data_IF_281957611038
#
_entry.id   IF_281957611038
#
_cell.length_a   1.000
_cell.length_b   1.000
_cell.length_c   1.000
_cell.angle_alpha   90.00
_cell.angle_beta   90.00
_cell.angle_gamma   90.00
#
_symmetry.space_group_name_H-M   'P 1'
#
loop_
_entity.id
_entity.type
_entity.pdbx_description
1 polymer ?
#
# COMPACT_ATOMS: atom_id res chain seq x y z
N UNK A 1 -30.07 -5.05 25.10
CA UNK A 1 -29.43 -5.95 25.64
C UNK A 1 -28.56 -6.16 24.04
N UNK A 2 -27.37 -5.59 23.47
CA UNK A 2 -26.74 -5.94 22.58
C UNK A 2 -25.61 -6.95 22.78
N UNK A 3 -26.39 -8.01 22.77
CA UNK A 3 -24.97 -9.15 22.80
C UNK A 3 -23.87 -9.13 21.28
N UNK A 4 -22.61 -9.31 21.90
CA UNK A 4 -21.62 -10.06 21.01
C UNK A 4 -22.31 -11.33 20.43
N UNK A 5 -22.64 -11.66 19.17
CA UNK A 5 -22.61 -13.00 18.37
C UNK A 5 -21.36 -12.95 17.52
N UNK A 6 -20.65 -14.57 18.11
CA UNK A 6 -20.09 -14.96 17.52
C UNK A 6 -20.86 -15.82 16.09
N UNK A 7 -20.30 -15.38 15.19
CA UNK A 7 -20.70 -15.64 14.19
C UNK A 7 -20.08 -16.89 13.31
N UNK A 8 -19.18 -17.23 14.03
CA UNK A 8 -18.73 -18.59 13.76
C UNK A 8 -19.61 -19.72 14.93
N UNK A 9 -20.03 -19.53 15.91
CA UNK A 9 -21.06 -20.27 16.53
C UNK A 9 -22.83 -20.28 16.05
N UNK A 10 -23.14 -19.51 14.78
CA UNK A 10 -24.30 -19.77 14.66
C UNK A 10 -23.86 -21.04 14.05
N UNK A 11 -25.49 -21.69 13.80
CA UNK A 11 -26.06 -23.18 13.45
C UNK A 11 -25.88 -22.89 11.92
N UNK A 12 -24.31 -23.32 11.16
CA UNK A 12 -24.58 -23.80 9.85
C UNK A 12 -23.21 -22.65 9.13
N UNK A 13 -22.67 -22.08 10.27
CA UNK A 13 -21.31 -21.75 9.76
C UNK A 13 -20.42 -22.28 9.67
N UNK A 14 -20.27 -23.14 9.75
CA UNK A 14 -19.25 -24.51 9.11
C UNK A 14 -19.37 -24.42 7.79
N UNK A 15 -20.39 -24.79 7.19
CA UNK A 15 -21.36 -25.26 6.20
C UNK A 15 -22.04 -24.35 4.82
N UNK A 16 -21.61 -23.26 4.62
CA UNK A 16 -21.88 -22.87 3.40
C UNK A 16 -21.04 -22.79 2.47
N UNK A 17 -21.93 -23.33 1.28
CA UNK A 17 -21.12 -23.57 0.12
C UNK A 17 -21.16 -22.20 -0.47
N UNK A 18 -19.97 -21.71 -0.26
CA UNK A 18 -19.42 -20.54 -1.11
C UNK A 18 -19.48 -20.31 -2.53
N UNK A 19 -19.64 -21.55 -3.26
CA UNK A 19 -19.32 -21.98 -4.72
C UNK A 19 -19.62 -20.92 -5.79
N UNK A 20 -21.00 -20.30 -5.33
CA UNK A 20 -21.06 -19.14 -5.66
C UNK A 20 -21.29 -17.59 -5.38
N UNK A 21 -19.98 -17.58 -4.57
CA UNK A 21 -19.95 -15.91 -3.56
C UNK A 21 -19.02 -15.41 -5.15
N UNK A 22 -19.71 -14.45 -5.07
CA UNK A 22 -19.20 -13.39 -6.64
C UNK A 22 -18.28 -12.17 -5.77
N UNK A 23 -19.32 -11.75 -5.01
CA UNK A 23 -18.53 -10.69 -3.99
C UNK A 23 -18.81 -10.73 -2.24
N UNK A 24 -17.61 -10.78 -1.87
CA UNK A 24 -17.36 -10.93 0.03
C UNK A 24 -17.10 -9.68 -0.13
N UNK A 25 -18.26 -9.02 0.90
CA UNK A 25 -18.22 -7.74 1.34
C UNK A 25 -18.02 -7.77 2.81
N UNK A 26 -17.28 -6.93 3.78
CA UNK A 26 -17.02 -6.40 5.28
C UNK A 26 -17.24 -5.28 5.26
N UNK A 27 -17.95 -4.66 5.88
CA UNK A 27 -18.15 -3.30 6.62
C UNK A 27 -18.93 -3.07 7.91
N UNK A 28 -18.72 -1.97 8.26
CA UNK A 28 -19.70 -1.23 9.82
C UNK A 28 -21.16 -1.52 9.02
N UNK A 29 -21.96 -2.48 9.76
CA UNK A 29 -23.26 -2.25 9.20
C UNK A 29 -23.91 -0.93 9.72
N UNK A 30 -23.68 -0.21 9.90
CA UNK A 30 -24.21 1.57 9.90
C UNK A 30 -24.05 2.23 8.31
N UNK A 31 -25.41 2.53 8.68
CA UNK A 31 -25.64 3.04 7.26
C UNK A 31 -25.04 4.24 6.99
N UNK A 32 -24.38 4.41 6.38
CA UNK A 32 -23.58 6.27 5.88
C UNK A 32 -24.80 7.29 5.61
N UNK A 33 -25.05 7.74 6.91
CA UNK A 33 -26.11 9.16 6.20
C UNK A 33 -25.33 9.92 6.06
N UNK A 34 -25.57 10.65 4.79
CA UNK A 34 -25.47 11.85 4.02
C UNK A 34 -24.44 13.46 4.37
N UNK A 35 -24.74 13.37 6.04
CA UNK A 35 -24.07 14.37 6.47
C UNK A 35 -22.88 13.68 7.14
N UNK A 36 -21.88 14.03 7.01
CA UNK A 36 -20.36 13.71 7.22
C UNK A 36 -20.22 14.30 8.25
N UNK A 37 -18.78 14.21 9.07
CA UNK A 37 -18.14 14.47 10.28
C UNK A 37 -18.52 13.61 11.79
N UNK A 38 -19.97 13.24 11.59
CA UNK A 38 -19.86 12.81 13.24
C UNK A 38 -19.59 11.31 13.35
N UNK A 39 -19.35 10.24 12.29
CA UNK A 39 -19.24 8.85 12.06
C UNK A 39 -17.78 8.47 12.72
N UNK A 40 -16.68 9.00 12.10
CA UNK A 40 -15.59 8.64 12.47
C UNK A 40 -14.74 9.32 13.41
N UNK A 41 -15.02 9.71 14.57
CA UNK A 41 -15.40 10.29 16.04
C UNK A 41 -16.19 9.76 16.91
N UNK A 42 -17.47 8.48 16.58
CA UNK A 42 -18.00 8.32 17.92
C UNK A 42 -17.90 6.92 17.95
N UNK A 43 -16.98 5.83 17.34
CA UNK A 43 -16.32 5.28 17.44
C UNK A 43 -14.87 5.43 18.23
N UNK A 44 -14.26 6.26 18.03
CA UNK A 44 -13.19 6.50 18.88
C UNK A 44 -12.87 6.86 20.65
N UNK A 45 -14.44 6.39 20.80
CA UNK A 45 -14.64 7.01 21.90
C UNK A 45 -15.50 5.44 23.00
N UNK A 46 -15.15 4.53 22.55
CA UNK A 46 -15.47 3.62 23.21
C UNK A 46 -14.55 2.63 23.38
N UNK A 47 -13.57 3.54 24.47
CA UNK A 47 -12.72 1.85 25.23
C UNK A 47 -13.46 0.58 25.45
N UNK A 48 -13.18 -0.11 24.33
CA UNK A 48 -13.45 -1.28 24.40
C UNK A 48 -12.39 -2.62 24.67
N UNK A 49 -12.35 -2.86 25.78
CA UNK A 49 -10.94 -3.60 26.13
C UNK A 49 -10.87 -5.56 25.13
N UNK A 50 -12.21 -5.42 24.34
CA UNK A 50 -12.21 -6.48 23.96
C UNK A 50 -11.47 -6.46 21.89
N UNK A 51 -11.24 -5.46 21.72
CA UNK A 51 -11.38 -4.72 19.90
C UNK A 51 -9.86 -5.82 19.72
N UNK A 52 -8.99 -6.17 20.50
CA UNK A 52 -8.10 -6.54 19.78
C UNK A 52 -8.52 -8.26 19.57
N UNK A 53 -9.36 -8.60 20.57
CA UNK A 53 -9.92 -10.01 20.33
C UNK A 53 -11.12 -10.12 19.08
N UNK A 54 -12.20 -8.89 19.14
CA UNK A 54 -12.92 -9.00 18.10
C UNK A 54 -12.06 -8.86 16.83
N UNK A 55 -10.92 -7.60 16.51
CA UNK A 55 -10.38 -8.11 15.41
C UNK A 55 -9.28 -9.18 14.61
N UNK A 56 -9.07 -9.65 15.75
CA UNK A 56 -8.35 -11.22 15.33
C UNK A 56 -9.59 -12.44 14.88
N UNK A 57 -10.60 -12.27 15.82
CA UNK A 57 -11.32 -12.97 15.58
C UNK A 57 -12.07 -12.73 13.28
N UNK A 58 -12.01 -11.24 13.36
CA UNK A 58 -12.83 -10.76 12.37
C UNK A 58 -11.90 -11.25 10.89
N UNK A 59 -10.86 -11.04 11.45
CA UNK A 59 -9.29 -11.62 10.55
C UNK A 59 -9.39 -13.21 10.01
N UNK A 60 -9.34 -13.94 11.33
CA UNK A 60 -9.60 -15.45 10.99
C UNK A 60 -10.96 -15.62 10.28
N UNK A 61 -12.19 -15.25 10.82
CA UNK A 61 -13.42 -15.34 9.53
C UNK A 61 -13.32 -14.91 8.13
N UNK A 62 -12.69 -13.50 8.15
CA UNK A 62 -12.14 -13.67 6.44
C UNK A 62 -11.27 -14.43 5.88
N UNK A 63 -10.03 -14.21 6.78
CA UNK A 63 -9.74 -15.78 5.71
C UNK A 63 -10.75 -16.94 5.44
N UNK A 64 -11.19 -17.45 6.40
CA UNK A 64 -12.36 -18.79 6.00
C UNK A 64 -13.14 -18.56 4.58
N UNK A 65 -13.51 -17.37 4.61
CA UNK A 65 -14.62 -16.86 3.72
C UNK A 65 -13.53 -17.30 2.65
N UNK A 66 -12.42 -16.03 2.84
CA UNK A 66 -11.55 -16.30 1.32
C UNK A 66 -11.30 -17.62 0.96
N UNK A 67 -11.04 -18.27 1.42
CA UNK A 67 -10.24 -19.73 1.04
C UNK A 67 -11.82 -20.67 1.03
N UNK A 68 -13.01 -20.93 1.58
CA UNK A 68 -14.24 -21.33 0.94
C UNK A 68 -14.61 -20.75 -0.50
N UNK A 69 -14.15 -19.67 -0.75
CA UNK A 69 -14.44 -18.82 -1.98
C UNK A 69 -13.38 -18.58 -3.26
N UNK A 70 -12.25 -18.99 -3.13
CA UNK A 70 -11.18 -19.10 -4.12
C UNK A 70 -11.08 -18.85 -5.40
N UNK A 71 -12.22 -19.56 -5.71
CA UNK A 71 -12.56 -19.99 -7.29
C UNK A 71 -13.70 -19.06 -8.21
N UNK A 72 -14.31 -17.96 -7.00
CA UNK A 72 -15.89 -17.38 -6.94
C UNK A 72 -15.69 -16.27 -7.16
N UNK A 73 -15.22 -16.01 -5.93
CA UNK A 73 -14.57 -14.71 -5.79
C UNK A 73 -14.67 -13.79 -6.37
N UNK A 74 -15.07 -12.57 -7.03
CA UNK A 74 -14.44 -11.70 -8.23
C UNK A 74 -14.13 -10.73 -7.27
N UNK A 75 -14.98 -9.91 -6.51
CA UNK A 75 -15.11 -8.65 -5.77
C UNK A 75 -14.55 -9.19 -4.25
N UNK A 76 -13.66 -8.78 -3.25
CA UNK A 76 -13.39 -8.38 -2.16
C UNK A 76 -13.38 -6.71 -1.69
N UNK A 77 -14.39 -6.57 -0.75
CA UNK A 77 -14.36 -5.01 -0.36
C UNK A 77 -14.49 -4.99 1.31
N UNK A 78 -13.71 -4.75 1.73
CA UNK A 78 -13.22 -4.39 3.49
C UNK A 78 -13.46 -2.76 3.49
N UNK A 79 -14.52 -2.33 3.30
CA UNK A 79 -14.41 -0.89 3.65
C UNK A 79 -15.02 -0.46 4.96
N UNK A 80 -14.52 0.16 6.27
CA UNK A 80 -15.37 0.48 7.31
C UNK A 80 -14.59 1.45 8.30
N UNK A 81 -14.72 1.36 9.11
CA UNK A 81 -14.60 2.51 10.06
C UNK A 81 -13.70 1.60 11.05
N UNK A 82 -12.52 1.88 11.85
CA UNK A 82 -11.49 0.91 12.72
C UNK A 82 -10.80 0.02 12.09
N UNK A 83 -10.28 -0.94 12.59
CA UNK A 83 -9.12 -1.63 12.37
C UNK A 83 -9.54 -2.71 11.91
N UNK A 84 -9.45 -3.47 10.98
CA UNK A 84 -8.77 -4.96 10.56
C UNK A 84 -8.01 -5.29 10.11
N UNK A 85 -7.62 -6.11 11.01
CA UNK A 85 -6.28 -6.76 10.48
C UNK A 85 -5.95 -7.58 10.11
N UNK A 86 -6.66 -7.50 8.37
CA UNK A 86 -6.17 -8.84 7.93
C UNK A 86 -5.56 -7.87 6.58
N UNK A 87 -4.46 -8.99 5.96
CA UNK A 87 -4.46 -10.37 6.33
C UNK A 87 -3.34 -10.13 7.25
N UNK A 88 -3.58 -11.18 8.34
CA UNK A 88 -2.77 -11.83 9.80
C UNK A 88 -1.65 -12.95 8.97
N UNK A 89 -2.23 -13.32 7.91
CA UNK A 89 -1.29 -14.92 7.58
C UNK A 89 -0.93 -14.69 6.05
N UNK A 90 0.41 -15.29 5.78
CA UNK A 90 0.20 -15.73 3.96
C UNK A 90 -0.70 -16.03 3.24
N UNK A 91 -1.15 -16.24 1.96
CA UNK A 91 -1.96 -16.80 1.30
C UNK A 91 -1.56 -18.74 1.08
N UNK A 92 -2.69 -19.13 1.43
CA UNK A 92 -2.77 -20.21 0.94
C UNK A 92 -2.49 -21.02 -0.13
N UNK A 93 -3.16 -20.31 -1.25
CA UNK A 93 -3.92 -20.56 -2.41
C UNK A 93 -4.07 -19.49 -3.14
N UNK A 94 -4.05 -19.12 -4.26
CA UNK A 94 -4.31 -18.63 -5.47
C UNK A 94 -5.46 -17.74 -5.22
N UNK A 95 -6.00 -16.97 -5.71
CA UNK A 95 -7.44 -16.00 -5.97
C UNK A 95 -7.67 -15.65 -7.63
N UNK A 96 -7.60 -16.95 -7.93
CA UNK A 96 -7.70 -16.98 -9.92
C UNK A 96 -9.04 -15.90 -9.91
N UNK A 97 -9.83 -16.11 -9.56
CA UNK A 97 -11.18 -15.33 -9.78
C UNK A 97 -11.11 -13.94 -9.82
N UNK A 98 -10.45 -13.47 -8.48
CA UNK A 98 -10.11 -11.96 -8.36
C UNK A 98 -9.98 -10.97 -9.25
N UNK A 99 -11.01 -10.50 -9.15
CA UNK A 99 -10.57 -9.14 -10.38
C UNK A 99 -10.76 -7.69 -9.57
N UNK A 100 -11.26 -7.43 -8.36
CA UNK A 100 -11.09 -6.60 -7.58
C UNK A 100 -11.23 -6.79 -6.07
N UNK A 101 -10.25 -5.69 -5.42
CA UNK A 101 -9.88 -5.72 -4.39
C UNK A 101 -10.12 -4.33 -3.49
N UNK A 102 -10.86 -3.79 -2.88
CA UNK A 102 -11.07 -2.82 -2.12
C UNK A 102 -10.51 -3.25 -0.63
N UNK A 103 -9.91 -2.23 -0.34
CA UNK A 103 -9.14 -2.18 1.24
C UNK A 103 -9.03 -0.42 1.58
N UNK A 104 -10.07 0.33 2.53
CA UNK A 104 -10.57 0.82 2.81
C UNK A 104 -10.47 1.41 4.63
N UNK A 105 -9.95 0.23 5.16
CA UNK A 105 -9.80 0.38 6.66
C UNK A 105 -8.25 1.01 6.82
N UNK A 106 -8.55 1.56 8.65
CA UNK A 106 -7.40 2.48 9.23
C UNK A 106 -6.08 2.32 9.22
N UNK A 107 -5.80 0.28 8.96
CA UNK A 107 -4.50 0.12 9.35
C UNK A 107 -4.66 -1.31 8.05
N UNK A 108 -3.17 -1.31 7.87
CA UNK A 108 -2.81 -2.30 6.21
C UNK A 108 -1.32 -2.69 7.10
N UNK A 109 -1.30 -4.26 6.98
CA UNK A 109 -0.14 -5.04 7.03
C UNK A 109 0.71 -5.09 5.54
N UNK A 110 1.57 -4.30 5.16
CA UNK A 110 1.88 -4.00 3.43
C UNK A 110 2.48 -5.12 3.22
N UNK A 111 3.38 -5.91 3.99
CA UNK A 111 4.17 -6.94 3.46
C UNK A 111 3.12 -7.81 3.41
N UNK A 112 2.10 -8.49 4.47
CA UNK A 112 1.28 -9.04 3.58
C UNK A 112 0.35 -9.28 2.92
N UNK A 113 -0.28 -8.01 2.25
CA UNK A 113 -1.00 -8.03 1.44
C UNK A 113 -0.22 -7.68 0.15
N UNK A 114 1.16 -7.19 0.31
CA UNK A 114 2.17 -7.80 -1.07
C UNK A 114 2.36 -9.32 -1.61
N UNK A 115 2.29 -10.04 -0.79
CA UNK A 115 2.34 -11.22 -0.53
C UNK A 115 0.88 -11.78 -1.51
N UNK A 116 -0.09 -11.38 -0.83
CA UNK A 116 -1.13 -11.75 -0.78
C UNK A 116 -1.72 -11.09 -2.76
N UNK A 117 -1.15 -9.92 -2.84
CA UNK A 117 -1.62 -9.34 -4.39
C UNK A 117 -0.47 -10.22 -5.21
N UNK A 118 0.20 -10.82 -4.88
CA UNK A 118 1.14 -11.75 -6.04
C UNK A 118 0.49 -12.92 -6.43
N UNK A 119 -0.38 -13.50 -5.67
CA UNK A 119 -1.69 -14.44 -5.44
C UNK A 119 -2.92 -14.23 -6.00
N UNK A 120 -2.76 -12.86 -6.32
CA UNK A 120 -4.53 -12.45 -7.69
C UNK A 120 -3.85 -12.34 -8.91
N UNK A 121 -3.99 -13.24 -9.90
CA UNK A 121 -3.30 -13.13 -10.57
C UNK A 121 -4.19 -12.66 -12.05
N UNK A 122 -5.51 -12.24 -11.84
CA UNK A 122 -6.24 -11.52 -12.47
C UNK A 122 -6.41 -10.34 -12.16
N UNK A 123 -6.34 -9.68 -10.60
CA UNK A 123 -6.44 -8.28 -10.35
C UNK A 123 -6.47 -7.29 -11.27
N UNK A 124 -7.57 -6.29 -11.64
CA UNK A 124 -7.36 -5.48 -12.28
C UNK A 124 -7.71 -4.28 -11.32
N UNK A 125 -8.49 -3.74 -10.28
CA UNK A 125 -8.91 -3.55 -9.52
C UNK A 125 -7.87 -3.23 -8.07
N UNK A 126 -7.39 -2.12 -7.41
CA UNK A 126 -6.65 -2.37 -6.62
C UNK A 126 -6.54 -1.19 -5.70
N UNK A 127 -8.07 -1.04 -4.62
CA UNK A 127 -7.96 0.09 -3.93
C UNK A 127 -7.42 0.03 -2.70
N UNK A 128 -6.28 0.76 -1.75
CA UNK A 128 -5.86 0.83 -0.81
C UNK A 128 -6.22 2.31 -0.40
N UNK A 129 -6.92 2.77 0.77
CA UNK A 129 -7.92 4.06 1.58
C UNK A 129 -7.95 4.20 2.63
N UNK A 130 -7.39 5.31 3.31
CA UNK A 130 -8.24 5.50 4.74
C UNK A 130 -7.24 4.83 5.57
N UNK A 131 -6.20 4.91 5.17
CA UNK A 131 -5.23 4.11 6.27
C UNK A 131 -4.49 5.61 6.82
N UNK A 132 -4.45 5.02 8.26
CA UNK A 132 -4.23 6.13 9.32
C UNK A 132 -3.45 5.72 10.33
N UNK A 133 -2.51 5.44 10.13
CA UNK A 133 -1.28 5.26 11.53
C UNK A 133 -1.93 6.00 12.73
N UNK A 134 -2.14 4.96 13.49
CA UNK A 134 -3.07 5.32 14.79
C UNK A 134 -2.56 4.28 16.15
N UNK A 135 -1.44 3.79 16.17
CA UNK A 135 -1.32 2.63 16.75
C UNK A 135 0.53 2.38 16.70
N UNK A 136 1.25 3.31 16.62
CA UNK A 136 2.56 3.88 17.37
C UNK A 136 3.34 2.84 16.40
N UNK A 137 3.00 2.01 15.03
CA UNK A 137 4.07 1.65 13.87
C UNK A 137 4.64 2.99 13.32
N UNK A 138 5.56 3.11 13.48
CA UNK A 138 6.28 4.73 13.18
C UNK A 138 6.73 4.66 11.97
N UNK A 139 6.71 3.29 10.71
CA UNK A 139 6.85 3.24 9.58
C UNK A 139 6.18 2.08 8.89
N UNK A 140 5.36 2.70 7.73
CA UNK A 140 5.14 1.54 6.87
C UNK A 140 6.11 1.45 5.84
N UNK A 141 6.16 0.26 5.59
CA UNK A 141 7.35 0.03 4.34
C UNK A 141 6.10 -0.41 3.57
N UNK A 142 5.70 1.05 2.63
CA UNK A 142 4.43 0.75 1.30
C UNK A 142 5.52 -0.04 0.18
N UNK A 143 7.02 0.35 0.01
CA UNK A 143 7.50 -0.47 -0.83
C UNK A 143 7.15 -1.91 -1.37
N UNK A 144 6.98 -2.45 -0.29
CA UNK A 144 6.67 -3.97 -0.34
C UNK A 144 5.33 -3.97 -1.57
N UNK A 145 4.44 -3.29 -1.10
CA UNK A 145 2.87 -2.83 -2.22
C UNK A 145 3.61 -2.57 -3.42
N UNK A 146 4.40 -1.45 -3.58
CA UNK A 146 4.87 -0.89 -4.56
C UNK A 146 5.73 -2.13 -5.99
N UNK A 147 6.44 -2.61 -5.16
CA UNK A 147 7.00 -3.62 -5.42
C UNK A 147 6.11 -4.86 -6.29
N UNK A 148 5.08 -5.15 -5.27
CA UNK A 148 4.11 -6.23 -5.75
C UNK A 148 3.33 -5.72 -6.96
N UNK A 149 3.08 -4.35 -7.02
CA UNK A 149 2.54 -3.70 -7.93
C UNK A 149 3.04 -4.02 -9.33
N UNK A 150 4.33 -3.39 -9.17
CA UNK A 150 5.23 -3.42 -10.51
C UNK A 150 5.36 -4.60 -11.18
N UNK A 151 5.88 -5.60 -10.19
CA UNK A 151 5.58 -7.00 -10.21
C UNK A 151 4.17 -7.84 -10.96
N UNK A 152 3.38 -6.95 -11.01
CA UNK A 152 1.82 -7.86 -11.12
C UNK A 152 1.58 -8.59 -12.41
N UNK A 153 1.11 -9.95 -12.52
CA UNK A 153 0.94 -10.22 -13.70
C UNK A 153 0.09 -9.70 -14.78
N UNK A 154 -0.94 -8.45 -14.05
CA UNK A 154 -1.97 -7.75 -15.18
C UNK A 154 -1.10 -6.56 -15.28
N UNK A 155 0.26 -5.94 -14.87
CA UNK A 155 1.34 -5.00 -15.49
C UNK A 155 2.12 -5.62 -16.46
N UNK A 156 2.80 -6.72 -16.17
CA UNK A 156 4.04 -6.96 -16.74
C UNK A 156 3.91 -8.73 -17.51
N UNK A 157 3.03 -9.00 -17.36
CA UNK A 157 2.43 -10.56 -17.98
C UNK A 157 2.47 -10.93 -19.45
N UNK A 158 2.73 -12.00 -19.93
CA UNK A 158 2.54 -11.91 -21.34
C UNK A 158 1.43 -11.20 -22.11
N UNK A 159 0.87 -11.22 -21.51
CA UNK A 159 -0.99 -10.38 -21.84
C UNK A 159 -1.42 -9.94 -20.47
N UNK A 160 -0.64 -8.56 -21.04
CA UNK A 160 -0.98 -7.54 -19.50
C UNK A 160 -2.66 -6.80 -19.64
N UNK A 161 -3.33 -7.19 -18.44
CA UNK A 161 -4.84 -6.53 -18.53
C UNK A 161 -4.96 -5.21 -17.98
N UNK A 162 -3.80 -4.40 -17.50
CA UNK A 162 -4.10 -2.99 -16.75
C UNK A 162 -4.24 -3.64 -15.44
N UNK A 163 -3.67 -2.46 -14.54
CA UNK A 163 -4.22 -3.40 -13.07
C UNK A 163 -4.40 -1.53 -12.83
N UNK A 164 -5.90 -1.21 -12.54
CA UNK A 164 -6.25 0.41 -11.80
C UNK A 164 -5.82 0.10 -10.17
N UNK A 165 -5.17 1.18 -9.82
CA UNK A 165 -4.77 1.80 -8.65
C UNK A 165 -5.50 2.86 -8.30
N UNK A 166 -6.25 2.59 -7.24
CA UNK A 166 -6.52 3.65 -6.54
C UNK A 166 -5.80 3.71 -4.85
N UNK A 167 -5.28 4.80 -4.84
CA UNK A 167 -4.46 5.24 -3.20
C UNK A 167 -5.32 5.97 -2.77
N UNK A 168 -6.26 6.32 -2.21
CA UNK A 168 -6.73 7.23 -1.08
C UNK A 168 -6.38 7.91 -0.04
N UNK A 169 -5.25 8.68 0.20
CA UNK A 169 -4.70 9.46 1.42
C UNK A 169 -4.34 8.73 2.42
N UNK A 170 -3.44 7.68 1.65
CA UNK A 170 -2.57 6.72 2.50
C UNK A 170 -1.63 7.44 2.76
N UNK A 171 -1.40 7.84 4.49
CA UNK A 171 -0.26 8.36 5.16
C UNK A 171 0.95 7.25 5.29
N UNK A 172 2.45 7.75 4.48
CA UNK A 172 3.21 7.44 4.38
C UNK A 172 4.63 7.78 5.56
N UNK A 173 4.28 9.43 5.85
CA UNK A 173 5.28 9.77 6.96
C UNK A 173 4.33 10.55 7.46
N UNK A 174 4.81 11.21 9.15
CA UNK A 174 4.07 12.78 9.58
C UNK A 174 3.18 13.49 9.03
N UNK A 175 3.49 14.14 7.49
CA UNK A 175 2.94 15.31 6.88
C UNK A 175 3.03 15.04 5.73
N UNK A 176 3.06 13.63 5.08
CA UNK A 176 2.79 13.08 3.76
C UNK A 176 1.36 12.47 3.63
N UNK A 177 0.88 12.66 2.82
CA UNK A 177 -0.30 11.53 2.40
C UNK A 177 -0.31 11.35 0.79
N UNK A 178 0.32 10.03 0.32
CA UNK A 178 0.10 9.65 -1.29
C UNK A 178 -1.11 9.96 -1.49
N UNK A 179 -1.61 9.91 -2.76
CA UNK A 179 -2.73 9.72 -3.14
C UNK A 179 -2.46 9.46 -4.71
N UNK A 180 -2.96 8.09 -5.28
CA UNK A 180 -2.89 7.97 -6.95
C UNK A 180 -3.92 7.77 -7.64
N UNK A 181 -4.28 7.57 -8.37
CA UNK A 181 -5.58 6.90 -9.40
C UNK A 181 -5.08 7.05 -11.22
N UNK A 182 -5.00 5.87 -11.54
CA UNK A 182 -4.40 5.08 -13.05
C UNK A 182 -4.19 4.16 -13.24
N UNK A 183 -4.70 3.30 -14.68
CA UNK A 183 -4.17 2.06 -14.83
C UNK A 183 -2.20 2.24 -15.65
N UNK A 184 -1.61 0.82 -14.80
CA UNK A 184 -0.55 0.90 -14.50
C UNK A 184 -0.62 -0.31 -15.76
N UNK A 185 0.31 -0.44 -16.99
CA UNK A 185 0.39 -1.18 -17.67
C UNK A 185 1.79 -1.38 -18.39
N UNK A 186 2.20 -2.46 -18.74
CA UNK A 186 3.35 -2.39 -19.89
C UNK A 186 3.17 -2.20 -21.17
N UNK A 187 1.77 -2.15 -21.59
CA UNK A 187 1.12 -2.00 -22.59
C UNK A 187 0.93 -0.51 -22.70
N UNK A 188 1.10 0.36 -23.35
CA UNK A 188 0.72 1.77 -23.49
C UNK A 188 -0.68 2.02 -24.08
N UNK A 189 -1.26 0.55 -24.83
CA UNK A 189 -2.59 0.90 -25.23
C UNK A 189 -3.85 0.83 -23.84
N UNK A 190 -3.38 0.29 -22.81
CA UNK A 190 -3.63 -0.08 -21.73
C UNK A 190 -3.80 0.91 -20.64
N UNK A 191 -2.33 1.63 -20.65
CA UNK A 191 -1.68 2.26 -19.65
C UNK A 191 -2.70 3.65 -19.80
N UNK A 192 -2.61 3.94 -18.36
CA UNK A 192 -2.90 5.62 -18.32
C UNK A 192 -2.21 6.41 -18.35
N UNK A 193 -2.63 7.70 -19.51
CA UNK A 193 -1.40 9.03 -19.96
C UNK A 193 -0.89 9.16 -18.21
N UNK A 194 0.39 9.29 -18.50
CA UNK A 194 1.90 9.07 -17.58
C UNK A 194 1.85 10.47 -17.29
N UNK A 195 2.48 11.09 -15.74
CA UNK A 195 3.68 12.53 -15.66
C UNK A 195 4.37 12.19 -15.96
N UNK A 196 5.03 12.89 -17.03
CA UNK A 196 6.25 12.49 -18.04
C UNK A 196 7.14 13.85 -17.72
N UNK A 197 6.90 14.59 -16.79
CA UNK A 197 7.59 16.10 -16.57
C UNK A 197 7.80 16.25 -15.22
N UNK A 198 8.51 16.29 -14.82
CA UNK A 198 8.91 16.80 -12.97
C UNK A 198 10.06 18.14 -13.38
N UNK A 199 9.56 18.91 -12.78
CA UNK A 199 10.26 19.85 -13.00
C UNK A 199 11.05 20.33 -12.29
N UNK A 200 11.63 19.67 -11.06
CA UNK A 200 12.12 19.05 -9.99
C UNK A 200 13.51 18.38 -10.69
N UNK A 201 14.66 18.45 -10.81
CA UNK A 201 15.29 17.66 -11.08
C UNK A 201 15.62 16.30 -10.32
N UNK A 202 15.40 16.75 -8.81
CA UNK A 202 15.42 15.09 -7.63
C UNK A 202 13.80 14.45 -7.53
N UNK A 203 12.88 14.83 -8.35
CA UNK A 203 11.69 14.23 -8.82
C UNK A 203 11.04 14.39 -7.01
N UNK A 204 11.57 15.14 -6.00
CA UNK A 204 10.99 15.32 -5.25
C UNK A 204 9.20 16.28 -4.61
N UNK A 205 8.70 16.94 -5.90
CA UNK A 205 7.62 17.84 -5.39
C UNK A 205 6.49 16.95 -6.30
N UNK A 206 6.78 15.89 -7.08
CA UNK A 206 5.68 14.91 -8.17
C UNK A 206 5.50 13.61 -7.56
N UNK A 207 4.63 13.68 -6.61
CA UNK A 207 4.19 12.08 -6.11
C UNK A 207 4.40 10.89 -7.02
N UNK A 208 3.37 11.54 -7.94
CA UNK A 208 3.03 10.49 -8.77
C UNK A 208 3.70 10.00 -9.96
N UNK A 209 5.11 10.80 -10.56
CA UNK A 209 6.27 11.02 -11.37
C UNK A 209 6.98 9.65 -10.64
N UNK A 210 6.92 9.98 -9.54
CA UNK A 210 8.38 8.99 -8.67
C UNK A 210 7.41 7.87 -8.29
N UNK A 211 6.11 7.47 -8.45
CA UNK A 211 5.39 6.33 -8.29
C UNK A 211 5.53 5.50 -9.19
N UNK A 212 5.30 6.02 -10.90
CA UNK A 212 4.91 5.62 -12.15
C UNK A 212 6.72 5.43 -12.29
N UNK A 213 7.39 6.07 -12.11
CA UNK A 213 9.17 5.79 -12.44
C UNK A 213 9.16 4.80 -11.63
N UNK A 214 8.84 4.14 -10.70
CA UNK A 214 8.98 2.56 -10.04
C UNK A 214 7.93 1.56 -10.63
N UNK A 215 6.98 2.10 -11.17
CA UNK A 215 5.69 1.13 -11.66
C UNK A 215 6.15 0.96 -13.08
N UNK A 216 7.08 1.28 -13.57
CA UNK A 216 7.35 1.24 -14.74
C UNK A 216 9.19 1.00 -15.19
N UNK A 217 9.29 0.55 -13.82
CA UNK A 217 11.11 -0.10 -13.43
C UNK A 217 11.68 0.75 -14.71
N UNK A 218 11.17 1.99 -14.52
CA UNK A 218 12.74 2.74 -15.36
C UNK A 218 13.48 4.14 -13.92
N UNK A 219 13.21 3.44 -12.87
CA UNK A 219 14.26 4.08 -12.46
C UNK A 219 14.13 3.12 -10.82
N UNK A 220 16.08 2.66 -10.74
CA UNK A 220 15.27 1.51 -9.26
C UNK A 220 15.13 2.45 -8.22
N UNK A 221 14.81 1.77 -7.09
CA UNK A 221 14.35 2.06 -5.90
C UNK A 221 15.38 3.24 -5.12
N UNK A 222 16.50 2.88 -4.97
CA UNK A 222 17.81 3.59 -4.57
C UNK A 222 18.07 4.78 -5.07
N UNK A 223 18.02 4.99 -6.33
CA UNK A 223 18.06 6.53 -6.95
C UNK A 223 16.60 7.22 -7.30
N UNK A 224 15.37 6.15 -6.62
CA UNK A 224 14.22 6.93 -6.76
C UNK A 224 14.17 8.05 -5.33
N UNK A 225 14.63 9.63 -5.56
CA UNK A 225 15.11 10.41 -4.71
C UNK A 225 13.69 10.95 -4.19
N UNK A 226 12.71 11.02 -4.72
CA UNK A 226 11.22 11.79 -4.46
C UNK A 226 10.09 10.58 -4.00
N UNK A 227 10.41 9.08 -4.55
CA UNK A 227 9.67 7.93 -3.86
C UNK A 227 10.27 7.58 -2.52
N UNK A 228 11.30 7.41 -2.35
CA UNK A 228 12.70 7.27 -0.73
C UNK A 228 11.67 8.57 -0.07
N UNK A 229 11.70 9.62 -0.50
CA UNK A 229 11.15 11.11 0.29
C UNK A 229 9.85 10.97 0.74
N UNK A 230 9.07 10.52 -0.01
CA UNK A 230 7.57 9.85 0.30
C UNK A 230 7.34 9.15 1.51
N UNK A 231 8.61 8.08 1.60
CA UNK A 231 8.41 7.03 2.82
C UNK A 231 9.50 6.98 4.08
N UNK A 232 9.96 8.26 4.04
CA UNK A 232 10.99 9.03 5.20
C UNK A 232 12.05 8.05 4.63
N UNK A 233 12.25 7.39 3.42
CA UNK A 233 13.42 6.65 3.74
C UNK A 233 15.16 7.30 2.82
N UNK A 234 14.96 8.55 3.18
CA UNK A 234 15.66 9.41 2.80
C UNK A 234 16.86 10.03 3.88
N UNK A 235 18.19 9.45 3.71
CA UNK A 235 19.41 10.12 3.71
C UNK A 235 20.07 10.80 3.42
N UNK A 236 19.67 11.97 3.93
CA UNK A 236 20.53 13.68 3.66
C UNK A 236 22.46 13.57 2.98
N UNK A 237 22.77 12.22 3.87
CA UNK A 237 23.90 11.88 3.83
C UNK A 237 24.57 11.38 3.34
N UNK A 238 24.07 10.85 1.68
CA UNK A 238 24.83 10.24 0.76
C UNK A 238 24.86 11.33 -0.94
N UNK A 239 24.65 12.46 -0.55
CA UNK A 239 24.94 13.02 -1.79
C UNK A 239 26.58 12.80 -1.73
N UNK A 240 26.78 11.88 -2.62
CA UNK A 240 28.62 11.67 -2.89
C UNK A 240 28.90 13.11 -3.28
N UNK A 241 29.00 14.03 -2.78
CA UNK A 241 29.94 14.89 -3.36
C UNK A 241 31.16 14.21 -4.16
N UNK A 242 30.92 13.59 -5.49
CA UNK A 242 32.16 13.58 -6.25
C UNK A 242 32.97 14.83 -6.28
N UNK A 243 33.87 15.30 -4.89
CA UNK A 243 34.39 16.00 -4.85
C UNK A 243 36.35 15.17 -5.71
N UNK A 244 36.17 15.49 -7.48
CA UNK A 244 37.28 15.64 -8.07
C UNK A 244 37.81 17.05 -7.82
N UNK A 245 39.47 16.69 -7.75
CA UNK A 245 40.33 17.76 -7.45
C UNK A 245 40.27 18.47 -6.34
N UNK A 246 41.28 18.39 -5.41
CA UNK A 246 42.44 18.94 -5.81
C UNK A 246 43.62 18.32 -4.99
N UNK A 247 44.50 17.42 -5.61
CA UNK A 247 45.80 16.95 -5.38
C UNK A 247 46.69 17.56 -5.97
N UNK A 248 46.84 19.14 -5.36
CA UNK A 248 48.27 19.71 -5.69
C UNK A 248 49.00 19.65 -4.22
N UNK A 249 50.15 18.97 -4.49
CA UNK A 249 51.38 18.65 -4.34
C UNK A 249 52.40 20.07 -4.72
N UNK A 250 52.59 20.79 -4.12
CA UNK A 250 53.56 21.86 -4.27
C UNK A 250 54.43 21.86 -2.66
N UNK A 251 55.89 21.38 -3.48
CA UNK A 251 56.63 21.10 -3.11
C UNK A 251 57.94 22.39 -3.40
N UNK A 252 58.67 22.83 -2.64
CA UNK A 252 59.53 23.85 -2.67
C UNK A 252 59.55 25.43 -3.06
N UNK A 253 59.74 26.16 -2.58
CA UNK A 253 60.70 27.23 -2.38
C UNK A 253 61.59 27.60 -1.08
N UNK A 254 62.91 27.80 -1.33
CA UNK A 254 63.41 28.48 -0.74
C UNK A 254 63.59 29.71 -0.12
N UNK A 255 63.94 30.25 0.97
CA UNK A 255 64.33 31.63 1.03
C UNK A 255 65.06 32.02 2.22
N UNK A 256 66.63 31.35 2.78
CA UNK A 256 67.36 31.78 3.46
C UNK A 256 67.32 33.27 3.34
N UNK A 257 68.08 33.94 4.35
CA UNK A 257 68.66 35.00 4.05
C UNK A 257 68.65 36.76 3.70
N UNK A 258 68.80 37.76 4.22
CA UNK A 258 69.20 38.59 6.23
C UNK A 258 69.05 39.64 5.75
N UNK A 259 69.51 40.50 6.66
CA UNK A 259 69.95 41.27 6.77
C UNK A 259 68.68 42.87 7.38
N UNK A 260 69.21 43.48 8.18
CA UNK A 260 69.18 44.81 8.84
C UNK A 260 68.76 45.06 10.53
#
# INVERSE_FOLDING_TARGET
MTGTVDCTKVPGWDNPTLTALEKLGLGPDISHDEYHWASKSVLKVLACPKVEEIESHASSIVHALITKSQSTSKNLVFDGTGFLDWPTQQPVASLPALESFDHSFDAVNTILISSWLKDMPNLRYLKLGGIRLSRGLPFVEWRHIFDAVRDHPSVIGLRPKGLYLEFESIKSVDWTRMTYRGVICQDSSIASERHTLCTDAEGLIDENYSLEKHFYNEMRFKDNHGLRYLMDDWDVGMIETDSEEDDKGSESADTDEESG
#
